data_IF_291226356572
#
_entry.id   IF_291226356572
#
_cell.length_a   1.000
_cell.length_b   1.000
_cell.length_c   1.000
_cell.angle_alpha   90.00
_cell.angle_beta   90.00
_cell.angle_gamma   90.00
#
_symmetry.space_group_name_H-M   'P 1'
#
loop_
_entity.id
_entity.type
_entity.pdbx_description
1 polymer ?
#
# COMPACT_ATOMS: atom_id res chain seq x y z
N UNK A 1 -15.07 -15.91 -9.52
CA UNK A 1 -13.09 -15.80 -9.92
C UNK A 1 -12.71 -15.34 -8.33
N UNK A 2 -12.32 -15.94 -7.60
CA UNK A 2 -11.53 -15.22 -6.34
C UNK A 2 -10.72 -14.17 -6.59
N UNK A 3 -10.72 -13.15 -6.51
CA UNK A 3 -9.74 -12.11 -6.48
C UNK A 3 -8.52 -12.28 -5.76
N UNK A 4 -7.36 -12.73 -6.24
CA UNK A 4 -6.01 -13.19 -5.80
C UNK A 4 -5.50 -11.75 -6.31
N UNK A 5 -4.45 -11.09 -5.41
CA UNK A 5 -3.06 -10.53 -5.60
C UNK A 5 -1.75 -11.34 -5.76
N UNK A 6 -1.10 -11.30 -6.88
CA UNK A 6 0.28 -12.03 -6.19
C UNK A 6 1.77 -10.61 -6.20
N UNK A 7 2.39 -11.79 -5.14
CA UNK A 7 3.82 -10.74 -4.41
C UNK A 7 4.71 -11.83 -5.16
N UNK A 8 5.94 -10.77 -5.46
CA UNK A 8 7.21 -11.37 -5.88
C UNK A 8 7.72 -10.98 -4.49
N UNK A 9 8.42 -12.42 -3.83
CA UNK A 9 9.02 -12.45 -2.59
C UNK A 9 10.27 -12.75 -2.60
N UNK A 10 11.73 -13.13 -2.49
CA UNK A 10 13.07 -13.34 -2.36
C UNK A 10 13.10 -14.65 -1.89
N UNK A 11 11.94 -15.49 -0.70
CA UNK A 11 11.82 -16.08 0.09
C UNK A 11 11.63 -17.22 -0.64
N UNK A 12 12.45 -18.57 -0.36
CA UNK A 12 11.98 -19.74 -0.71
C UNK A 12 11.16 -20.42 0.27
N UNK A 13 9.90 -20.07 0.04
CA UNK A 13 8.97 -21.12 1.04
C UNK A 13 7.90 -21.65 0.20
N UNK A 14 7.90 -23.16 0.59
CA UNK A 14 6.53 -23.92 0.19
C UNK A 14 5.29 -24.07 0.81
N UNK A 15 3.94 -23.95 0.69
CA UNK A 15 2.70 -23.58 1.65
C UNK A 15 2.22 -22.73 1.95
N UNK A 16 1.69 -22.63 3.49
CA UNK A 16 1.54 -21.43 3.70
C UNK A 16 2.26 -20.62 4.44
N UNK A 17 2.21 -19.44 3.84
CA UNK A 17 2.96 -18.30 4.42
C UNK A 17 2.49 -17.12 5.07
N UNK A 18 2.96 -16.22 5.93
CA UNK A 18 2.31 -15.32 6.91
C UNK A 18 3.20 -13.73 5.92
N UNK A 19 3.27 -12.80 5.21
CA UNK A 19 3.66 -11.65 5.14
C UNK A 19 3.42 -10.78 5.80
N UNK A 20 4.07 -9.93 6.74
CA UNK A 20 3.99 -8.62 7.28
C UNK A 20 4.86 -7.53 6.87
N UNK A 21 4.34 -6.70 6.61
CA UNK A 21 4.71 -5.26 5.97
C UNK A 21 4.10 -3.88 6.97
N UNK A 22 5.59 -3.04 7.22
CA UNK A 22 4.93 -2.09 8.39
C UNK A 22 4.46 -1.05 7.35
N UNK A 23 2.88 -0.29 8.08
CA UNK A 23 2.32 0.68 7.11
C UNK A 23 3.48 1.54 6.46
N UNK A 24 4.37 1.68 7.22
CA UNK A 24 5.96 2.46 6.67
C UNK A 24 6.43 2.34 5.67
N UNK A 25 6.34 0.89 5.20
CA UNK A 25 7.60 0.73 4.13
C UNK A 25 6.50 0.65 2.78
N UNK A 26 4.97 0.82 2.93
CA UNK A 26 4.09 1.07 1.90
C UNK A 26 4.28 2.18 1.20
N UNK A 27 4.73 2.75 -0.05
CA UNK A 27 4.53 3.62 -0.93
C UNK A 27 3.20 3.45 -1.64
N UNK A 28 3.04 5.25 -1.22
CA UNK A 28 1.77 5.94 -2.63
C UNK A 28 1.96 6.25 -3.79
N UNK A 29 1.70 5.64 -5.24
CA UNK A 29 1.72 7.14 -6.32
C UNK A 29 0.83 6.72 -6.96
N UNK A 30 0.25 8.13 -7.69
CA UNK A 30 -0.82 8.15 -8.57
C UNK A 30 -0.18 7.13 -9.82
N UNK A 31 1.07 7.18 -10.83
CA UNK A 31 1.62 6.93 -11.88
C UNK A 31 2.45 4.67 -11.40
N UNK A 32 2.73 4.75 -12.71
CA UNK A 32 3.27 3.67 -12.11
C UNK A 32 4.77 3.15 -11.77
N UNK A 33 5.63 3.48 -10.58
CA UNK A 33 6.53 3.44 -10.16
C UNK A 33 7.48 2.57 -10.72
N UNK A 34 8.39 2.91 -11.56
CA UNK A 34 9.98 2.22 -12.06
C UNK A 34 10.52 2.76 -10.87
N UNK A 35 11.06 1.28 -10.21
CA UNK A 35 11.84 0.91 -9.29
C UNK A 35 11.99 -0.41 -8.73
N UNK A 36 13.16 -0.71 -7.99
CA UNK A 36 12.74 -1.50 -7.22
C UNK A 36 12.39 -2.70 -6.62
N UNK A 37 11.10 -1.86 -6.26
CA UNK A 37 10.06 -2.05 -5.57
C UNK A 37 9.22 -3.12 -6.78
N UNK A 38 9.43 -4.43 -6.48
CA UNK A 38 8.76 -5.10 -7.20
C UNK A 38 7.59 -6.11 -7.51
N UNK A 39 6.56 -5.36 -6.15
CA UNK A 39 5.35 -5.51 -5.81
C UNK A 39 4.63 -3.98 -5.97
N UNK A 40 3.64 -3.77 -6.69
CA UNK A 40 2.76 -2.74 -7.32
C UNK A 40 1.37 -3.54 -7.60
N UNK A 41 0.50 -2.94 -6.40
CA UNK A 41 -0.94 -2.98 -6.26
C UNK A 41 -1.77 -1.98 -6.80
N UNK A 42 -2.44 -2.20 -7.49
CA UNK A 42 -3.47 -0.98 -7.83
C UNK A 42 -5.02 -0.77 -6.89
N UNK A 43 -5.15 -0.33 -6.23
CA UNK A 43 -6.28 0.47 -5.45
C UNK A 43 -6.61 1.40 -5.09
N UNK A 44 -7.84 1.99 -4.55
CA UNK A 44 -8.65 2.85 -4.25
C UNK A 44 -8.65 3.03 -2.77
N UNK A 45 -8.67 4.44 -2.49
CA UNK A 45 -8.33 5.11 -0.79
C UNK A 45 -9.74 5.05 -0.66
N UNK A 46 -9.84 3.67 0.82
CA UNK A 46 -11.16 4.07 1.54
C UNK A 46 -11.81 5.08 2.45
N UNK A 47 -10.33 5.16 2.99
CA UNK A 47 -10.21 5.95 4.30
C UNK A 47 -9.38 6.99 4.10
N UNK A 48 -9.14 8.38 4.92
CA UNK A 48 -7.84 8.43 5.07
C UNK A 48 -8.54 9.32 6.54
N UNK A 49 -7.02 9.58 7.73
CA UNK A 49 -7.16 9.98 8.52
C UNK A 49 -6.29 10.86 9.33
N UNK A 50 -6.21 11.28 10.05
CA UNK A 50 -5.23 12.39 10.60
C UNK A 50 -4.77 11.51 11.95
N UNK A 51 -3.42 11.34 12.05
CA UNK A 51 -3.04 10.04 13.23
C UNK A 51 -2.02 11.29 13.82
N UNK A 52 -1.37 11.65 14.61
CA UNK A 52 -0.34 12.52 15.19
C UNK A 52 -0.32 13.68 14.13
N UNK A 53 0.80 13.38 14.01
CA UNK A 53 2.26 13.54 12.89
C UNK A 53 2.16 13.47 11.21
N UNK A 54 1.01 12.35 11.24
CA UNK A 54 0.79 11.56 10.14
C UNK A 54 0.02 11.47 9.53
N UNK A 55 -0.84 10.96 8.46
CA UNK A 55 -2.22 10.56 7.79
C UNK A 55 -1.99 9.16 7.49
N UNK A 56 -2.99 8.58 8.26
CA UNK A 56 -3.21 7.14 7.78
C UNK A 56 -4.34 6.78 6.74
N UNK A 57 -4.00 5.93 5.88
CA UNK A 57 -4.04 5.65 4.57
C UNK A 57 -5.01 4.43 4.65
N UNK A 58 -5.91 3.69 4.38
CA UNK A 58 -6.99 2.38 4.33
C UNK A 58 -6.92 2.39 2.59
N UNK A 59 -6.94 1.30 1.83
CA UNK A 59 -6.91 1.30 0.53
C UNK A 59 -7.44 -0.64 0.66
N UNK A 60 -8.27 -0.38 -0.55
CA UNK A 60 -8.66 -1.68 -0.96
C UNK A 60 -7.65 -2.07 -2.54
N UNK A 61 -7.41 -3.15 -2.14
CA UNK A 61 -5.96 -3.46 -3.74
C UNK A 61 -6.65 -4.80 -4.17
N UNK A 62 -7.81 -5.30 -3.34
CA UNK A 62 -7.90 -6.69 -3.84
C UNK A 62 -7.76 -7.13 -2.59
N UNK A 63 -7.08 -6.65 -1.24
CA UNK A 63 -6.78 -6.65 0.40
C UNK A 63 -7.23 -5.27 0.85
N UNK A 64 -7.28 -5.77 2.04
CA UNK A 64 -7.60 -4.05 3.26
C UNK A 64 -5.43 -4.46 2.93
N UNK A 65 -5.42 -3.08 3.03
CA UNK A 65 -4.03 -2.20 3.43
C UNK A 65 -4.44 -1.11 4.64
N UNK A 66 -3.35 -0.48 5.49
CA UNK A 66 -2.97 0.37 5.37
C UNK A 66 -1.30 1.30 5.60
N UNK A 67 -1.42 2.50 5.28
CA UNK A 67 -0.88 2.86 4.79
C UNK A 67 -0.40 4.43 5.55
N UNK A 68 0.74 4.72 6.00
CA UNK A 68 1.02 5.73 6.66
C UNK A 68 1.94 7.22 5.46
N UNK A 69 1.39 8.13 5.70
CA UNK A 69 2.16 8.81 4.83
C UNK A 69 2.27 10.20 5.57
N UNK A 70 3.22 11.26 4.91
CA UNK A 70 3.41 12.84 5.18
C UNK A 70 2.10 13.54 5.18
N UNK A 71 1.43 14.43 5.88
CA UNK A 71 0.66 15.63 5.46
C UNK A 71 1.32 16.21 4.28
N UNK A 72 2.37 16.34 3.95
CA UNK A 72 2.65 16.86 2.64
C UNK A 72 2.90 16.22 1.71
N UNK A 73 3.15 14.55 1.71
CA UNK A 73 2.94 13.66 0.60
C UNK A 73 1.61 13.46 0.13
N UNK A 74 0.21 13.89 1.65
CA UNK A 74 -1.14 14.10 0.92
C UNK A 74 -1.80 15.02 0.12
N UNK A 75 -1.01 16.56 0.61
CA UNK A 75 -1.49 17.51 0.03
C UNK A 75 -0.46 17.05 -1.37
N UNK A 76 0.71 16.96 -1.86
CA UNK A 76 1.58 16.75 -2.81
C UNK A 76 1.15 16.12 -3.83
N UNK A 77 0.46 14.69 -3.45
CA UNK A 77 -0.40 14.06 -4.16
C UNK A 77 -1.41 14.61 -4.66
N UNK A 78 -2.21 15.33 -4.25
CA UNK A 78 -3.67 16.08 -4.26
C UNK A 78 -4.51 14.61 -3.86
N UNK A 79 -4.33 13.73 -2.66
CA UNK A 79 -4.86 12.84 -2.57
C UNK A 79 -6.47 13.06 -2.18
N UNK A 80 -7.64 12.00 -2.45
CA UNK A 80 -8.95 12.70 -2.32
C UNK A 80 -10.13 11.01 -1.76
N UNK A 81 -10.67 11.27 -1.16
CA UNK A 81 -11.36 9.88 -0.25
C UNK A 81 -12.88 10.29 -1.29
#
# INVERSE_FOLDING_TARGET
MEGGFQLYTTASQRGLAHIRISPDDILVSKNLLSSSARNSLKGTISKASVEEDRIRLDLDAGIQLTIHITRQSFAGLNLTV
#
